data_IF_624298885632
#
_entry.id   IF_624298885632
#
_cell.length_a   1.000
_cell.length_b   1.000
_cell.length_c   1.000
_cell.angle_alpha   90.00
_cell.angle_beta   90.00
_cell.angle_gamma   90.00
#
_symmetry.space_group_name_H-M   'P 1'
#
loop_
_entity.id
_entity.type
_entity.pdbx_description
1 polymer ?
#
# COMPACT_ATOMS: atom_id res chain seq x y z
N UNK A 1 26.76 5.59 4.77
CA UNK A 1 27.50 5.24 6.05
C UNK A 1 27.25 6.27 7.47
N UNK A 2 25.82 5.60 8.33
CA UNK A 2 25.49 6.57 9.51
C UNK A 2 24.66 5.25 10.30
N UNK A 3 25.00 4.29 10.79
CA UNK A 3 24.44 3.00 11.64
C UNK A 3 24.71 3.16 13.24
N UNK A 4 25.51 4.52 13.03
CA UNK A 4 25.22 4.73 14.77
C UNK A 4 24.81 5.73 15.81
N UNK A 5 24.26 6.95 14.92
CA UNK A 5 23.41 8.14 14.91
C UNK A 5 21.97 8.10 15.88
N UNK A 6 21.14 6.37 15.18
CA UNK A 6 20.18 6.72 15.73
C UNK A 6 19.90 5.60 17.15
N UNK A 7 20.99 5.03 17.63
CA UNK A 7 20.70 4.18 18.57
C UNK A 7 20.02 5.19 20.25
N UNK A 8 19.89 5.70 20.28
CA UNK A 8 19.49 6.59 21.63
C UNK A 8 17.94 7.13 21.39
N UNK A 9 17.41 7.55 20.18
CA UNK A 9 16.13 7.96 20.03
C UNK A 9 15.06 7.11 20.46
N UNK A 10 14.73 7.74 21.22
CA UNK A 10 12.92 7.10 21.79
C UNK A 10 12.09 7.12 20.68
N UNK A 11 11.44 6.15 20.12
CA UNK A 11 10.33 6.46 19.26
C UNK A 11 9.39 6.24 19.85
N UNK A 12 8.56 6.93 19.35
CA UNK A 12 7.27 7.45 19.56
C UNK A 12 6.23 6.62 19.09
N UNK A 13 5.93 5.85 18.33
CA UNK A 13 5.43 4.61 18.07
C UNK A 13 5.93 3.53 17.24
N UNK A 14 5.98 2.06 17.90
CA UNK A 14 6.51 0.99 17.33
C UNK A 14 5.32 0.64 16.53
N UNK A 15 5.69 -0.01 15.22
CA UNK A 15 4.86 -0.92 14.51
C UNK A 15 5.45 -2.44 14.07
N UNK A 16 4.41 -3.28 14.62
CA UNK A 16 5.14 -4.23 13.99
C UNK A 16 4.56 -5.07 12.77
N UNK A 17 4.83 -5.76 11.56
CA UNK A 17 4.78 -5.75 10.59
C UNK A 17 4.78 -4.96 9.31
N UNK A 18 6.11 -5.05 8.69
CA UNK A 18 6.03 -4.14 7.39
C UNK A 18 5.08 -4.32 6.04
N UNK A 19 4.12 -5.40 6.27
CA UNK A 19 3.12 -5.49 5.35
C UNK A 19 2.61 -3.78 5.14
N UNK A 20 2.01 -4.35 4.02
CA UNK A 20 1.00 -3.02 3.02
C UNK A 20 0.54 -2.15 3.90
N UNK A 21 -0.34 -2.72 4.82
CA UNK A 21 -1.05 -1.88 5.93
C UNK A 21 0.02 -0.47 7.03
N UNK A 22 1.31 -2.31 7.32
CA UNK A 22 1.69 -0.72 8.32
C UNK A 22 3.02 -0.24 7.92
N UNK A 23 3.02 -0.60 6.78
CA UNK A 23 4.33 0.29 6.23
C UNK A 23 3.42 1.71 5.71
N UNK A 24 1.82 1.68 4.75
CA UNK A 24 1.50 2.74 4.99
C UNK A 24 1.15 3.74 6.00
N UNK A 25 0.62 2.91 7.61
CA UNK A 25 0.59 3.45 8.72
C UNK A 25 2.20 4.36 9.13
N UNK A 26 2.85 3.24 9.00
CA UNK A 26 4.32 3.95 9.00
C UNK A 26 4.56 5.58 8.75
N UNK A 27 4.20 5.54 7.32
CA UNK A 27 4.54 6.68 6.16
C UNK A 27 3.88 7.29 6.59
N UNK A 28 2.28 7.48 6.91
CA UNK A 28 1.52 8.54 7.30
C UNK A 28 1.58 8.98 9.06
N UNK A 29 2.30 8.10 9.76
CA UNK A 29 2.68 8.95 11.12
C UNK A 29 3.45 9.55 11.21
N UNK A 30 4.90 9.46 10.00
CA UNK A 30 6.21 9.72 10.00
C UNK A 30 6.11 11.30 9.18
N UNK A 31 4.86 11.17 8.87
CA UNK A 31 4.66 12.74 7.98
C UNK A 31 3.66 13.74 8.72
N UNK A 32 3.53 12.59 9.58
CA UNK A 32 2.81 13.74 11.16
C UNK A 32 3.75 14.31 12.14
N UNK A 33 4.75 14.27 11.55
CA UNK A 33 6.79 14.08 12.53
C UNK A 33 6.32 13.22 13.73
N UNK A 34 6.18 12.32 13.70
CA UNK A 34 6.25 11.42 14.76
C UNK A 34 7.74 10.61 14.84
N UNK A 35 8.49 10.08 15.91
CA UNK A 35 9.62 9.30 15.46
C UNK A 35 9.02 7.45 15.43
N UNK A 36 8.88 7.35 14.22
CA UNK A 36 8.14 5.69 13.91
C UNK A 36 9.40 4.63 13.81
N UNK A 37 9.58 3.53 14.52
CA UNK A 37 9.96 2.51 14.71
C UNK A 37 8.91 1.58 13.54
N UNK A 38 9.49 0.45 12.66
CA UNK A 38 8.69 -0.26 12.07
C UNK A 38 9.73 -1.41 11.99
N UNK A 39 9.04 -2.51 12.69
CA UNK A 39 9.85 -4.18 12.75
C UNK A 39 9.07 -5.00 11.40
N UNK A 40 9.84 -5.48 10.81
CA UNK A 40 9.64 -6.64 9.66
C UNK A 40 10.69 -7.79 10.03
N UNK A 41 10.58 -9.10 10.08
CA UNK A 41 11.23 -9.99 10.02
C UNK A 41 12.12 -10.81 8.76
N UNK A 42 11.90 -10.15 7.49
CA UNK A 42 12.33 -10.19 6.21
C UNK A 42 11.97 -8.63 5.53
N UNK A 43 12.68 -8.48 4.60
CA UNK A 43 12.38 -7.69 3.96
C UNK A 43 11.43 -8.05 2.34
N UNK A 44 10.56 -7.54 1.90
CA UNK A 44 9.27 -8.12 0.44
C UNK A 44 10.55 -7.88 -0.11
N UNK A 45 9.86 -9.12 -0.99
CA UNK A 45 10.63 -9.07 -2.29
C UNK A 45 10.07 -7.93 -3.44
N UNK A 46 11.35 -7.67 -3.84
CA UNK A 46 11.42 -6.67 -4.95
C UNK A 46 10.35 -6.91 -6.41
N UNK A 47 9.28 -6.34 -6.41
CA UNK A 47 8.39 -6.51 -7.84
C UNK A 47 8.69 -6.43 -8.56
N UNK A 48 8.64 -7.45 -9.60
CA UNK A 48 9.27 -7.25 -11.55
C UNK A 48 7.69 -7.44 -12.22
N UNK A 49 7.54 -6.71 -13.11
CA UNK A 49 6.72 -6.42 -14.08
C UNK A 49 6.85 -8.11 -14.76
N UNK A 50 7.90 -8.41 -15.40
CA UNK A 50 7.85 -9.61 -15.53
C UNK A 50 7.09 -10.87 -14.77
N UNK A 51 7.05 -11.01 -13.93
CA UNK A 51 6.41 -11.99 -12.58
C UNK A 51 5.10 -11.30 -11.64
N UNK A 52 3.69 -11.56 -12.83
CA UNK A 52 2.57 -10.87 -11.96
C UNK A 52 2.10 -11.41 -10.58
N UNK A 53 2.30 -10.93 -9.46
CA UNK A 53 1.47 -11.30 -7.91
C UNK A 53 -0.15 -11.82 -8.73
N UNK A 54 -0.67 -13.13 -8.16
CA UNK A 54 -1.66 -13.05 -8.68
C UNK A 54 -2.64 -12.75 -7.12
N UNK A 55 -1.77 -12.24 -6.35
CA UNK A 55 -2.50 -11.21 -5.07
C UNK A 55 -2.81 -9.71 -4.97
N UNK A 56 -4.11 -9.52 -5.83
CA UNK A 56 -4.66 -8.24 -5.59
C UNK A 56 -5.48 -7.62 -4.64
N UNK A 57 -5.28 -6.50 -4.84
CA UNK A 57 -6.33 -5.41 -4.33
C UNK A 57 -7.37 -4.95 -5.30
N UNK A 58 -8.59 -4.71 -5.30
CA UNK A 58 -9.73 -3.39 -5.93
C UNK A 58 -9.63 -2.51 -4.76
N UNK A 59 -9.09 -1.15 -4.97
CA UNK A 59 -8.91 -0.21 -4.39
C UNK A 59 -9.79 0.76 -4.51
N UNK A 60 -10.72 1.11 -4.27
CA UNK A 60 -11.82 2.03 -4.12
C UNK A 60 -10.51 3.91 -4.13
N UNK A 61 -12.00 4.97 -4.62
CA UNK A 61 -10.90 6.14 -4.58
C UNK A 61 -10.49 6.92 -3.66
N UNK A 62 -11.18 6.50 -2.19
CA UNK A 62 -10.51 6.77 -1.16
C UNK A 62 -9.18 6.15 -0.33
N UNK A 63 -9.32 4.91 -0.75
CA UNK A 63 -7.89 4.08 -0.67
C UNK A 63 -7.12 4.60 -1.68
N UNK A 64 -6.90 4.85 -3.11
CA UNK A 64 -6.07 5.57 -3.77
C UNK A 64 -5.86 7.18 -3.20
N UNK A 65 -6.40 7.57 -2.52
CA UNK A 65 -6.86 9.61 -2.09
C UNK A 65 -5.35 9.07 -0.53
N UNK A 66 -5.73 7.98 -0.10
CA UNK A 66 -4.71 7.61 1.09
C UNK A 66 -3.24 7.41 0.78
N UNK A 67 -3.11 6.71 -0.41
CA UNK A 67 -2.00 6.50 -1.24
C UNK A 67 -0.70 7.61 -1.29
N UNK A 68 -1.50 8.33 -1.98
CA UNK A 68 -1.45 10.24 -2.80
C UNK A 68 -1.14 10.72 -1.23
N UNK A 69 -1.80 10.73 -0.55
CA UNK A 69 -1.30 11.69 0.83
C UNK A 69 0.03 11.31 0.87
N UNK A 70 0.04 9.56 1.38
CA UNK A 70 1.69 9.29 1.70
C UNK A 70 2.76 9.47 0.33
N UNK A 71 2.42 9.96 -0.47
CA UNK A 71 3.33 9.81 -1.56
C UNK A 71 4.11 8.87 -2.81
N UNK A 72 3.04 7.58 -2.43
CA UNK A 72 3.02 6.39 -3.40
C UNK A 72 2.28 6.23 -4.60
N UNK A 73 0.99 6.81 -4.61
CA UNK A 73 0.05 6.57 -5.57
C UNK A 73 0.53 6.56 -6.98
N UNK A 74 1.39 7.47 -7.10
CA UNK A 74 2.32 7.61 -8.69
C UNK A 74 2.71 6.59 -8.56
N UNK A 75 3.98 6.49 -7.79
CA UNK A 75 4.94 5.10 -8.21
C UNK A 75 3.98 4.14 -8.60
N UNK A 76 2.64 3.88 -7.64
CA UNK A 76 2.28 2.38 -8.32
C UNK A 76 1.17 2.41 -9.50
N UNK A 77 0.45 4.04 -10.07
CA UNK A 77 -0.39 4.06 -11.32
C UNK A 77 0.71 4.44 -12.51
N UNK A 78 2.20 4.54 -12.18
CA UNK A 78 3.30 4.20 -13.32
C UNK A 78 3.87 3.24 -13.85
N UNK A 79 3.54 2.18 -12.73
CA UNK A 79 4.14 0.89 -12.51
C UNK A 79 2.59 0.21 -13.37
N UNK A 80 1.83 -0.67 -12.79
CA UNK A 80 0.68 -1.24 -13.09
C UNK A 80 -0.65 -0.93 -12.04
N UNK A 81 -1.48 -0.15 -12.62
CA UNK A 81 -2.82 0.09 -11.93
C UNK A 81 -3.68 0.07 -12.84
N UNK A 82 -4.71 -0.71 -12.83
CA UNK A 82 -5.58 -1.44 -14.17
C UNK A 82 -7.02 -0.71 -13.45
N UNK A 83 -7.56 0.30 -14.03
CA UNK A 83 -8.95 0.88 -13.54
C UNK A 83 -9.71 0.13 -13.87
N UNK A 84 -10.65 -0.21 -12.95
CA UNK A 84 -12.44 -1.17 -13.18
C UNK A 84 -13.52 0.33 -13.58
N UNK A 85 -14.31 -0.40 -14.43
CA UNK A 85 -15.50 0.41 -13.61
C UNK A 85 -16.93 -0.34 -13.84
N UNK A 86 -16.71 -1.89 -14.06
CA UNK A 86 -17.88 -3.04 -13.08
C UNK A 86 -17.30 -3.79 -12.28
N UNK A 87 -18.29 -4.44 -11.20
CA UNK A 87 -17.48 -5.50 -10.54
C UNK A 87 -19.38 -6.28 -10.58
N UNK A 88 -18.88 -7.47 -10.15
CA UNK A 88 -20.10 -8.15 -10.57
C UNK A 88 -19.53 -8.97 -8.79
N UNK A 89 -20.87 -9.54 -7.92
CA UNK A 89 -20.46 -10.27 -6.96
C UNK A 89 -21.45 -11.25 -6.40
N UNK A 90 -21.23 -12.59 -6.25
CA UNK A 90 -21.92 -13.36 -6.09
C UNK A 90 -21.86 -14.44 -4.89
N UNK A 91 -23.09 -15.26 -5.01
CA UNK A 91 -22.06 -16.44 -3.57
C UNK A 91 -22.08 -17.12 -4.59
N UNK A 92 -21.04 -18.61 -3.91
CA UNK A 92 -21.28 -19.53 -5.08
C UNK A 92 -22.50 -21.14 -4.97
N UNK A 93 -22.85 -20.57 -3.47
CA UNK A 93 -24.00 -21.60 -3.45
C UNK A 93 -25.58 -20.85 -3.46
N UNK A 94 -25.33 -20.17 -4.53
CA UNK A 94 -26.62 -19.57 -5.13
C UNK A 94 -26.90 -17.85 -4.54
N UNK A 95 -28.39 -17.45 -5.37
CA UNK A 95 -28.44 -16.03 -4.70
C UNK A 95 -29.03 -15.17 -5.88
N UNK A 96 -28.75 -14.11 -5.50
CA UNK A 96 -28.87 -12.77 -6.42
C UNK A 96 -27.59 -12.39 -6.48
N UNK A 97 -26.91 -11.80 -8.02
CA UNK A 97 -25.99 -11.45 -7.87
C UNK A 97 -26.03 -9.81 -8.02
N UNK A 98 -25.19 -9.04 -7.03
CA UNK A 98 -24.71 -7.55 -6.93
C UNK A 98 -23.79 -7.24 -7.97
N UNK A 99 -24.76 -6.14 -8.86
CA UNK A 99 -23.81 -5.63 -9.46
C UNK A 99 -23.34 -4.32 -9.01
N UNK A 100 -22.06 -3.59 -9.72
CA UNK A 100 -21.57 -2.22 -9.47
C UNK A 100 -21.15 -1.79 -11.06
N UNK A 101 -21.77 -0.56 -11.68
CA UNK A 101 -21.38 0.11 -12.60
C UNK A 101 -21.08 1.78 -12.13
N UNK A 102 -19.83 2.04 -12.81
CA UNK A 102 -19.77 3.28 -12.60
C UNK A 102 -20.60 4.35 -13.47
N UNK A 103 -21.06 4.36 -14.59
CA UNK A 103 -22.08 4.75 -15.17
C UNK A 103 -23.03 4.96 -14.10
N UNK A 104 -23.57 4.07 -13.10
CA UNK A 104 -24.58 4.40 -12.08
C UNK A 104 -24.57 5.07 -11.20
N UNK A 105 -23.41 5.66 -10.70
CA UNK A 105 -22.68 6.25 -9.96
C UNK A 105 -22.17 7.53 -10.34
N UNK A 106 -22.82 8.15 -11.94
CA UNK A 106 -22.01 9.27 -12.73
C UNK A 106 -20.50 9.54 -12.39
N UNK A 107 -19.80 7.81 -12.00
CA UNK A 107 -18.24 7.85 -11.71
C UNK A 107 -17.16 7.94 -13.19
N UNK A 108 -16.57 8.01 -13.05
CA UNK A 108 -15.30 7.82 -14.44
C UNK A 108 -15.03 6.11 -13.80
N UNK A 109 -14.91 5.40 -13.24
CA UNK A 109 -14.56 4.34 -12.66
C UNK A 109 -14.90 3.98 -11.09
N UNK A 110 -14.96 2.97 -10.50
CA UNK A 110 -15.32 2.10 -9.44
C UNK A 110 -13.96 2.04 -8.60
N UNK A 111 -12.64 2.01 -9.25
CA UNK A 111 -11.52 1.75 -8.57
C UNK A 111 -10.25 1.45 -9.24
N UNK A 112 -9.49 0.69 -8.56
CA UNK A 112 -8.25 0.27 -9.44
C UNK A 112 -7.52 -0.89 -8.92
N UNK A 113 -7.50 -2.00 -9.94
CA UNK A 113 -6.64 -3.34 -9.77
C UNK A 113 -5.20 -3.02 -9.41
N UNK A 114 -4.84 -3.41 -8.17
CA UNK A 114 -3.24 -3.33 -7.47
C UNK A 114 -2.51 -4.89 -7.34
N UNK A 115 -1.55 -5.07 -7.58
CA UNK A 115 -0.85 -6.07 -7.55
C UNK A 115 -0.26 -5.84 -5.89
N UNK A 116 -0.68 -6.84 -5.57
CA UNK A 116 0.04 -6.82 -3.52
C UNK A 116 1.38 -6.50 -3.69
N UNK A 117 2.62 -7.14 -4.34
CA UNK A 117 3.93 -7.45 -4.39
C UNK A 117 4.26 -5.85 -5.15
N UNK A 118 3.53 -5.30 -5.80
CA UNK A 118 3.70 -3.96 -6.76
C UNK A 118 3.60 -2.78 -5.18
N UNK A 119 2.53 -2.73 -4.50
CA UNK A 119 2.15 -1.58 -3.92
C UNK A 119 3.09 -2.03 -2.07
N UNK A 120 3.43 -3.19 -2.19
CA UNK A 120 4.53 -3.43 -0.98
C UNK A 120 5.74 -2.75 -1.40
N UNK A 121 6.44 -3.23 -2.42
CA UNK A 121 7.87 -2.73 -3.08
C UNK A 121 7.62 -1.38 -2.89
N UNK A 122 6.23 -0.43 -3.70
CA UNK A 122 6.60 1.19 -3.48
C UNK A 122 6.72 1.42 -1.96
N UNK A 123 5.41 0.79 -1.46
CA UNK A 123 5.75 1.45 0.41
C UNK A 123 7.03 1.00 0.90
N UNK A 124 7.70 0.19 0.82
CA UNK A 124 8.96 0.18 1.06
C UNK A 124 10.14 0.85 0.36
N UNK A 125 9.84 1.79 -0.80
CA UNK A 125 10.72 2.20 -1.38
C UNK A 125 10.60 3.67 -0.69
N UNK A 126 9.53 3.97 -0.33
CA UNK A 126 8.91 5.19 0.07
C UNK A 126 9.77 5.38 2.14
N UNK A 127 9.22 4.34 2.48
CA UNK A 127 9.99 4.19 3.84
C UNK A 127 11.43 4.44 4.26
N UNK A 128 12.19 4.04 2.85
CA UNK A 128 13.89 4.00 2.56
C UNK A 128 14.14 5.71 2.25
N UNK A 129 13.15 6.57 1.92
CA UNK A 129 13.49 8.05 1.68
C UNK A 129 12.41 8.49 3.67
N UNK A 130 11.94 8.03 4.01
CA UNK A 130 11.01 8.69 5.13
C UNK A 130 11.59 8.99 6.53
N UNK A 131 11.72 9.83 7.53
CA UNK A 131 12.17 9.49 8.19
C UNK A 131 11.23 8.20 9.70
N UNK A 132 11.58 6.91 9.15
CA UNK A 132 11.51 5.76 9.90
C UNK A 132 12.19 4.96 9.96
N UNK A 133 12.53 4.60 11.67
CA UNK A 133 13.26 3.68 11.34
C UNK A 133 12.77 2.26 11.16
N UNK A 134 13.64 1.04 9.83
CA UNK A 134 13.18 0.17 10.01
C UNK A 134 14.30 -0.54 10.50
N UNK A 135 13.75 -1.83 11.01
CA UNK A 135 14.16 -2.82 11.68
C UNK A 135 14.13 -4.28 10.98
N UNK A 136 14.60 -4.57 10.24
CA UNK A 136 14.54 -5.99 9.35
C UNK A 136 16.19 -6.92 9.85
N UNK A 137 16.33 -7.90 10.00
CA UNK A 137 17.61 -8.76 10.39
C UNK A 137 17.93 -8.67 8.93
#
# INVERSE_FOLDING_TARGET
MNRRANAGRRADVAIVGGGVVGAACALALAQQGLQVTLIEHAEPQAWSPARPDPRVYAFAPDNAALFESIGVWDAVCGARAQPYRRMRVWDAAGGEELRFDADAFAVRQLGWIVEHGLLQDRLWAALRRANVIVRCP
#
